data_IF_425886678324
#
_entry.id   IF_425886678324
#
_cell.length_a   1.000
_cell.length_b   1.000
_cell.length_c   1.000
_cell.angle_alpha   90.00
_cell.angle_beta   90.00
_cell.angle_gamma   90.00
#
_symmetry.space_group_name_H-M   'P 1'
#
loop_
_entity.id
_entity.type
_entity.pdbx_description
1 polymer ?
#
# COMPACT_ATOMS: atom_id res chain seq x y z
N UNK A 1 -6.24 -4.51 -7.08
CA UNK A 1 -5.39 -4.67 -7.50
C UNK A 1 -5.50 -6.34 -7.62
N UNK A 2 -5.00 -7.38 -8.43
CA UNK A 2 -5.42 -8.39 -8.38
C UNK A 2 -3.95 -8.92 -9.05
N UNK A 3 -3.61 -10.52 -8.85
CA UNK A 3 -2.07 -10.95 -8.56
C UNK A 3 -2.44 -11.57 -10.65
N UNK A 4 -1.77 -11.13 -10.88
CA UNK A 4 -1.32 -12.16 -12.46
C UNK A 4 -2.40 -13.53 -12.56
N UNK A 5 -2.26 -14.36 -11.52
CA UNK A 5 -2.79 -15.42 -11.57
C UNK A 5 -4.53 -15.68 -11.83
N UNK A 6 -4.89 -13.90 -11.51
CA UNK A 6 -6.39 -14.13 -11.42
C UNK A 6 -6.87 -13.28 -12.85
N UNK A 7 -5.96 -13.15 -13.77
CA UNK A 7 -6.40 -12.38 -14.92
C UNK A 7 -6.74 -13.25 -16.12
N UNK A 8 -7.54 -14.37 -15.93
CA UNK A 8 -8.28 -15.08 -16.93
C UNK A 8 -9.02 -13.92 -17.72
N UNK A 9 -9.52 -15.06 -18.64
CA UNK A 9 -10.61 -14.32 -19.66
C UNK A 9 -12.49 -14.15 -18.49
N UNK A 10 -12.58 -15.63 -17.90
CA UNK A 10 -13.82 -15.33 -17.16
C UNK A 10 -13.66 -14.51 -16.14
N UNK A 11 -12.69 -14.34 -15.46
CA UNK A 11 -12.66 -13.34 -14.25
C UNK A 11 -12.75 -11.86 -14.44
N UNK A 12 -12.29 -11.57 -15.66
CA UNK A 12 -12.31 -10.47 -16.66
C UNK A 12 -13.56 -9.92 -17.10
N UNK A 13 -14.34 -10.93 -17.54
CA UNK A 13 -15.58 -11.10 -17.66
C UNK A 13 -16.34 -10.50 -16.56
N UNK A 14 -16.66 -11.18 -15.07
CA UNK A 14 -17.19 -11.16 -14.07
C UNK A 14 -16.82 -10.12 -13.31
N UNK A 15 -15.52 -9.57 -13.42
CA UNK A 15 -15.48 -8.00 -13.09
C UNK A 15 -15.70 -7.07 -13.57
N UNK A 16 -15.70 -7.47 -14.93
CA UNK A 16 -16.17 -5.86 -15.73
C UNK A 16 -17.77 -6.29 -15.76
N UNK A 17 -18.32 -6.90 -15.85
CA UNK A 17 -20.24 -6.54 -15.34
C UNK A 17 -20.36 -5.90 -14.37
N UNK A 18 -19.34 -6.34 -12.87
CA UNK A 18 -19.48 -5.73 -11.51
C UNK A 18 -18.96 -4.15 -11.86
N UNK A 19 -18.71 -3.62 -12.72
CA UNK A 19 -17.54 -2.47 -13.00
C UNK A 19 -16.59 -2.08 -12.30
N UNK A 20 -16.00 -3.44 -11.90
CA UNK A 20 -14.85 -3.72 -11.26
C UNK A 20 -13.44 -3.78 -12.62
N UNK A 21 -12.46 -2.47 -12.18
CA UNK A 21 -11.60 -2.57 -12.85
C UNK A 21 -10.00 -3.27 -12.47
N UNK A 22 -9.97 -4.19 -13.06
CA UNK A 22 -8.48 -5.23 -12.86
C UNK A 22 -7.28 -4.01 -13.37
N UNK A 23 -6.29 -4.70 -12.48
CA UNK A 23 -5.12 -4.10 -12.64
C UNK A 23 -3.97 -4.49 -13.70
N UNK A 24 -3.13 -4.18 -14.46
CA UNK A 24 -2.38 -4.92 -15.25
C UNK A 24 -2.73 -4.87 -16.93
N UNK A 25 -1.82 -5.28 -18.04
CA UNK A 25 -1.92 -4.81 -19.64
C UNK A 25 -3.05 -5.45 -19.76
N UNK A 26 -4.08 -4.89 -20.69
CA UNK A 26 -4.94 -5.94 -21.53
C UNK A 26 -4.50 -7.04 -21.99
N UNK A 27 -5.29 -8.52 -22.17
CA UNK A 27 -4.66 -9.23 -23.08
C UNK A 27 -4.59 -8.93 -24.06
N UNK A 28 -3.82 -9.39 -25.19
CA UNK A 28 -3.66 -9.59 -26.46
C UNK A 28 -2.20 -8.07 -26.62
N UNK A 29 -2.60 -7.57 -28.00
CA UNK A 29 -1.71 -6.43 -28.60
C UNK A 29 -2.26 -5.39 -28.31
N UNK A 30 -1.33 -4.66 -27.27
CA UNK A 30 -1.83 -3.31 -27.11
C UNK A 30 -1.57 -2.48 -28.50
N UNK A 31 -2.76 -1.40 -28.44
CA UNK A 31 -2.56 -0.42 -29.38
C UNK A 31 -1.29 0.44 -29.47
N UNK A 32 -1.32 1.29 -30.41
CA UNK A 32 0.09 2.62 -30.45
C UNK A 32 0.04 3.16 -29.56
N UNK A 33 -1.07 3.89 -29.10
CA UNK A 33 -1.89 5.24 -28.98
C UNK A 33 -2.09 5.07 -27.16
N UNK A 34 -2.85 3.77 -26.56
CA UNK A 34 -2.98 3.16 -25.59
C UNK A 34 -1.74 3.20 -25.10
N UNK A 35 -1.21 2.16 -25.33
CA UNK A 35 0.25 1.84 -24.83
C UNK A 35 1.34 2.87 -23.90
N UNK A 36 1.08 4.43 -24.21
CA UNK A 36 1.60 5.08 -22.89
C UNK A 36 0.59 5.39 -22.11
N UNK A 37 -0.66 5.75 -22.45
CA UNK A 37 -1.77 6.08 -20.98
C UNK A 37 -1.90 4.92 -19.57
N UNK A 38 -1.85 3.59 -20.91
CA UNK A 38 -1.63 2.29 -19.95
C UNK A 38 -0.50 2.08 -18.81
N UNK A 39 0.67 2.48 -19.20
CA UNK A 39 1.99 2.22 -18.97
C UNK A 39 1.84 3.52 -17.39
N UNK A 40 1.60 4.86 -18.06
CA UNK A 40 1.64 5.50 -16.58
C UNK A 40 0.38 4.75 -15.74
N UNK A 41 -0.55 4.36 -16.30
CA UNK A 41 -1.30 3.61 -15.22
C UNK A 41 -0.89 2.58 -14.22
N UNK A 42 -0.47 2.15 -15.21
CA UNK A 42 0.77 0.21 -14.26
C UNK A 42 1.35 0.78 -13.61
N UNK A 43 2.17 1.85 -13.76
CA UNK A 43 3.35 2.62 -12.54
C UNK A 43 2.59 3.00 -11.63
N UNK A 44 1.51 3.58 -11.81
CA UNK A 44 0.76 3.95 -10.92
C UNK A 44 0.05 2.64 -9.75
N UNK A 45 0.07 2.03 -10.20
CA UNK A 45 -0.89 1.00 -9.85
C UNK A 45 0.28 -0.19 -8.90
N UNK A 46 1.35 0.17 -9.85
CA UNK A 46 2.63 -0.75 -8.98
C UNK A 46 3.02 0.25 -8.32
N UNK A 47 3.19 1.69 -8.14
CA UNK A 47 3.51 2.71 -7.02
C UNK A 47 2.88 2.19 -5.76
N UNK A 48 1.41 2.30 -5.85
CA UNK A 48 0.62 2.21 -4.64
C UNK A 48 0.55 0.36 -4.23
N UNK A 49 1.11 -0.09 -5.11
CA UNK A 49 1.42 -1.60 -4.47
C UNK A 49 2.50 -2.14 -3.93
N UNK A 50 3.46 -1.12 -4.18
CA UNK A 50 4.80 -1.26 -3.50
C UNK A 50 4.53 -0.61 -2.03
N UNK A 51 3.65 0.43 -2.03
CA UNK A 51 3.77 1.29 -0.81
C UNK A 51 2.85 0.46 0.22
N UNK A 52 1.81 -0.25 -0.33
CA UNK A 52 1.46 -1.15 0.42
C UNK A 52 1.86 -2.58 0.78
N UNK A 53 2.71 -3.40 -0.12
CA UNK A 53 3.39 -4.13 0.50
C UNK A 53 4.45 -4.23 1.18
N UNK A 54 5.51 -2.84 1.52
CA UNK A 54 6.39 -2.02 2.22
C UNK A 54 5.73 -2.33 3.39
N UNK A 55 4.52 -1.81 3.80
CA UNK A 55 3.91 -1.35 4.73
C UNK A 55 3.35 -2.77 5.71
N UNK A 56 3.44 -4.12 4.84
CA UNK A 56 2.94 -5.49 5.23
C UNK A 56 4.30 -5.87 5.45
N UNK A 57 5.88 -5.59 4.80
CA UNK A 57 6.54 -6.00 5.13
C UNK A 57 7.46 -5.34 6.25
N UNK A 58 6.91 -4.01 6.86
CA UNK A 58 6.98 -3.36 8.17
C UNK A 58 6.80 -4.01 9.15
N UNK A 59 4.97 -4.20 9.01
CA UNK A 59 4.42 -5.19 10.12
C UNK A 59 5.06 -6.19 10.11
N UNK A 60 5.43 -7.44 9.28
CA UNK A 60 5.98 -8.52 9.96
C UNK A 60 7.37 -7.88 10.18
N UNK A 61 8.12 -7.46 10.14
CA UNK A 61 9.26 -7.07 10.53
C UNK A 61 9.83 -6.36 11.81
N UNK A 62 9.12 -5.32 11.83
CA UNK A 62 8.64 -4.21 12.69
C UNK A 62 8.24 -4.32 13.93
N UNK A 63 7.18 -5.32 13.77
CA UNK A 63 5.79 -5.18 14.69
C UNK A 63 5.68 -6.40 14.78
N UNK A 64 6.44 -7.44 14.51
CA UNK A 64 6.19 -8.88 15.03
C UNK A 64 4.95 -9.82 13.94
N UNK A 65 4.00 -9.16 13.09
CA UNK A 65 3.09 -9.85 12.09
C UNK A 65 3.51 -11.08 12.34
N UNK A 66 4.98 -10.89 12.07
CA UNK A 66 5.62 -12.61 10.76
C UNK A 66 5.84 -13.46 12.05
N UNK A 67 5.68 -13.10 13.89
CA UNK A 67 6.28 -13.91 14.80
C UNK A 67 5.30 -14.39 15.47
N UNK A 68 3.41 -14.08 15.03
CA UNK A 68 2.16 -14.65 15.41
C UNK A 68 2.07 -15.94 15.77
N UNK A 69 2.61 -17.13 16.62
CA UNK A 69 2.59 -18.31 16.96
C UNK A 69 1.34 -18.69 17.63
N UNK A 70 0.23 -18.08 17.93
CA UNK A 70 -1.26 -17.98 18.83
C UNK A 70 -1.62 -19.30 18.03
N UNK A 71 -2.08 -20.31 18.57
CA UNK A 71 -2.96 -21.50 17.59
C UNK A 71 -4.39 -21.53 17.59
N UNK A 72 -5.01 -20.87 18.17
CA UNK A 72 -6.44 -20.46 17.82
C UNK A 72 -6.82 -19.26 17.35
N UNK A 73 -7.65 -19.22 16.65
CA UNK A 73 -8.10 -18.45 15.36
C UNK A 73 -8.31 -16.93 16.51
N UNK A 74 -9.33 -16.69 17.64
CA UNK A 74 -9.60 -16.01 18.12
C UNK A 74 -8.59 -14.95 18.96
N UNK A 75 -7.13 -16.02 19.46
CA UNK A 75 -6.48 -15.37 19.59
C UNK A 75 -5.44 -14.57 18.68
N UNK A 76 -4.97 -15.22 17.49
CA UNK A 76 -4.43 -14.78 16.31
C UNK A 76 -4.97 -13.56 16.02
N UNK A 77 -6.24 -13.34 15.53
CA UNK A 77 -7.53 -12.16 15.59
C UNK A 77 -6.65 -10.97 16.56
N UNK A 78 -6.87 -11.26 17.83
CA UNK A 78 -6.30 -9.95 18.56
C UNK A 78 -5.33 -9.71 18.32
N UNK A 79 -4.42 -10.64 18.17
CA UNK A 79 -2.65 -10.15 18.55
C UNK A 79 -2.75 -9.49 17.03
N UNK A 80 -3.24 -9.61 15.78
CA UNK A 80 -3.44 -9.27 14.25
C UNK A 80 -3.84 -7.28 14.44
N UNK A 81 -4.90 -7.12 15.51
CA UNK A 81 -5.76 -6.26 15.54
C UNK A 81 -5.09 -5.28 16.53
N UNK A 82 -4.23 -5.87 17.33
CA UNK A 82 -3.88 -5.10 18.30
C UNK A 82 -2.36 -4.26 17.72
N UNK A 83 -1.96 -5.68 16.57
CA UNK A 83 -0.69 -5.29 16.04
C UNK A 83 -0.80 -3.93 14.76
N UNK A 84 -1.95 -4.14 14.54
CA UNK A 84 -2.64 -3.03 13.03
C UNK A 84 -2.62 -1.96 13.73
N UNK A 85 -3.50 -1.84 15.22
CA UNK A 85 -3.68 -0.71 15.68
C UNK A 85 -2.30 0.41 16.34
N UNK A 86 -1.67 -0.42 16.63
CA UNK A 86 -0.09 -0.01 17.23
C UNK A 86 0.57 0.44 16.02
N UNK A 87 0.53 -0.12 14.73
CA UNK A 87 1.12 0.50 13.30
C UNK A 87 0.19 2.14 13.59
N UNK A 88 -0.96 1.92 13.43
CA UNK A 88 -1.50 3.49 12.95
C UNK A 88 -1.69 4.18 14.09
N UNK A 89 -1.58 4.24 15.35
CA UNK A 89 -1.22 5.08 16.50
C UNK A 89 -0.03 5.53 16.87
N UNK A 90 1.35 4.83 15.97
CA UNK A 90 2.48 5.67 15.66
C UNK A 90 2.83 6.20 15.15
N UNK A 91 1.86 5.90 13.58
CA UNK A 91 1.98 6.86 12.52
C UNK A 91 1.27 8.31 13.06
N UNK A 92 0.19 8.16 13.78
CA UNK A 92 -0.60 9.47 14.07
C UNK A 92 0.18 10.05 14.88
N UNK A 93 0.87 9.63 16.03
CA UNK A 93 1.92 10.34 17.05
C UNK A 93 2.82 10.96 15.83
N UNK A 94 3.33 10.01 15.09
CA UNK A 94 4.66 10.74 14.26
C UNK A 94 4.14 11.76 13.50
N UNK A 95 2.76 11.95 13.05
CA UNK A 95 2.53 13.06 12.32
C UNK A 95 2.06 14.57 13.27
N UNK A 96 1.30 13.80 14.37
CA UNK A 96 0.91 15.00 15.33
C UNK A 96 2.63 15.65 15.98
N UNK A 97 3.50 14.97 16.35
CA UNK A 97 4.82 15.08 16.88
C UNK A 97 5.31 16.11 15.58
N UNK A 98 5.50 15.53 14.45
CA UNK A 98 6.14 16.77 13.31
C UNK A 98 5.20 17.52 13.45
N UNK A 99 4.03 17.83 13.15
CA UNK A 99 3.12 19.02 13.60
C UNK A 99 3.41 19.72 14.44
N UNK A 100 3.80 19.54 15.70
CA UNK A 100 3.90 20.16 16.64
C UNK A 100 5.24 20.77 16.61
N UNK A 101 6.35 19.78 16.22
CA UNK A 101 7.73 20.29 16.42
C UNK A 101 7.67 21.79 15.20
N UNK A 102 6.88 21.62 14.06
CA UNK A 102 7.02 22.64 13.11
C UNK A 102 5.99 23.78 13.28
N UNK A 103 5.18 23.86 14.74
CA UNK A 103 4.73 24.82 15.12
C UNK A 103 5.28 25.35 16.12
N UNK A 104 6.04 24.76 16.97
CA UNK A 104 6.88 25.36 18.24
C UNK A 104 8.24 25.65 17.20
N UNK A 105 8.88 25.07 16.28
CA UNK A 105 10.40 25.58 16.19
C UNK A 105 10.36 25.62 14.37
N UNK A 106 10.04 26.74 13.93
CA UNK A 106 9.77 27.07 12.93
C UNK A 106 10.92 27.38 12.44
N UNK A 107 11.91 27.65 12.81
CA UNK A 107 13.05 28.23 12.61
C UNK A 107 14.44 27.01 11.52
N UNK A 108 13.99 25.84 12.14
CA UNK A 108 14.79 24.60 11.45
C UNK A 108 14.48 23.97 10.18
N UNK A 109 13.73 25.00 9.41
CA UNK A 109 13.07 24.55 8.30
C UNK A 109 14.04 25.22 6.79
N UNK A 110 14.96 26.32 7.15
CA UNK A 110 15.71 27.38 6.42
C UNK A 110 17.51 27.40 6.46
N UNK A 111 17.37 25.83 7.07
CA UNK A 111 19.11 25.83 7.10
C UNK A 111 19.63 25.08 5.72
N UNK A 112 19.01 24.15 4.92
CA UNK A 112 19.65 23.44 4.17
C UNK A 112 19.09 23.67 2.77
N UNK A 113 19.53 25.01 2.55
CA UNK A 113 19.91 25.41 0.73
C UNK A 113 20.76 26.63 1.00
N UNK A 114 22.04 25.81 0.72
CA UNK A 114 22.88 26.97 0.55
C UNK A 114 24.35 25.71 0.75
N UNK A 115 24.99 24.83 0.05
CA UNK A 115 26.31 24.40 0.31
C UNK A 115 25.91 23.39 -1.13
#
# INVERSE_FOLDING_TARGET
MADKIYRNRDNLHHYKERGIRLSGPQLGRPSRNEQTQQKRLERRDASERNAIEGKFGEGKRGYGLGLIKARLQQTSETVIALQLLVMNLERQLRVLFFTFFKYYFPTFSMGSVIG
#
